data_IF_522180604863
#
_entry.id   IF_522180604863
#
_cell.length_a   1.000
_cell.length_b   1.000
_cell.length_c   1.000
_cell.angle_alpha   90.00
_cell.angle_beta   90.00
_cell.angle_gamma   90.00
#
_symmetry.space_group_name_H-M   'P 1'
#
loop_
_entity.id
_entity.type
_entity.pdbx_description
1 polymer ?
#
# COMPACT_ATOMS: atom_id res chain seq x y z
N UNK A 1 -16.02 21.08 -13.96
CA UNK A 1 -15.56 21.35 -12.38
C UNK A 1 -15.04 22.05 -12.26
N UNK A 2 -15.02 22.43 -11.08
CA UNK A 2 -14.18 23.74 -10.58
C UNK A 2 -12.51 22.75 -9.70
N UNK A 3 -11.08 22.81 -10.64
CA UNK A 3 -9.92 22.13 -10.22
C UNK A 3 -9.63 22.55 -8.97
N UNK A 4 -9.89 23.34 -8.35
CA UNK A 4 -9.76 23.73 -6.70
C UNK A 4 -10.32 22.81 -5.96
N UNK A 5 -11.93 22.76 -6.57
CA UNK A 5 -12.74 22.05 -5.44
C UNK A 5 -12.73 20.59 -5.20
N UNK A 6 -12.51 19.95 -7.07
CA UNK A 6 -11.63 18.29 -6.90
C UNK A 6 -10.75 18.56 -6.13
N UNK A 7 -9.63 19.64 -5.88
CA UNK A 7 -8.61 19.14 -5.22
C UNK A 7 -8.93 18.62 -3.69
N UNK A 8 -9.44 19.44 -2.85
CA UNK A 8 -9.99 19.34 -1.99
C UNK A 8 -11.06 18.21 -2.02
N UNK A 9 -11.45 18.15 -2.28
CA UNK A 9 -12.38 16.45 -2.41
C UNK A 9 -11.17 15.79 -1.99
N UNK A 10 -10.18 15.52 -2.90
CA UNK A 10 -9.06 14.57 -3.16
C UNK A 10 -8.13 14.48 -1.65
N UNK A 11 -7.52 15.64 -1.29
CA UNK A 11 -7.25 16.28 0.07
C UNK A 11 -8.20 15.36 1.24
N UNK A 12 -9.43 15.18 1.33
CA UNK A 12 -10.14 14.67 2.50
C UNK A 12 -10.10 13.45 2.54
N UNK A 13 -10.24 13.17 1.04
CA UNK A 13 -10.23 11.51 1.12
C UNK A 13 -8.55 10.41 1.45
N UNK A 14 -7.71 11.53 0.99
CA UNK A 14 -6.37 10.60 1.55
C UNK A 14 -6.64 10.61 2.93
N UNK A 15 -7.21 11.97 3.97
CA UNK A 15 -7.21 11.99 4.75
C UNK A 15 -8.12 10.77 6.10
N UNK A 16 -8.74 9.84 4.98
CA UNK A 16 -9.63 9.18 5.40
C UNK A 16 -9.08 7.69 5.62
N UNK A 17 -7.55 7.43 4.54
CA UNK A 17 -6.80 6.59 5.16
C UNK A 17 -5.61 6.72 6.30
N UNK A 18 -6.13 5.64 7.60
CA UNK A 18 -5.87 5.79 8.97
C UNK A 18 -4.33 5.24 9.13
N UNK A 19 -4.26 3.92 8.15
CA UNK A 19 -3.32 2.98 7.74
C UNK A 19 -3.21 2.38 6.55
N UNK A 20 -1.79 2.65 6.08
CA UNK A 20 -1.05 1.92 4.73
C UNK A 20 -0.01 1.90 5.07
N UNK A 21 0.13 0.52 4.19
CA UNK A 21 1.61 -0.45 3.64
C UNK A 21 2.29 -0.09 2.45
N UNK A 22 3.13 -0.17 2.40
CA UNK A 22 3.71 -0.37 0.82
C UNK A 22 4.31 -1.93 1.42
N UNK A 23 4.31 -2.82 0.20
CA UNK A 23 4.84 -3.88 0.35
C UNK A 23 3.75 -5.08 -0.34
N UNK A 24 4.36 -6.21 0.30
CA UNK A 24 3.74 -7.68 -0.34
C UNK A 24 4.01 -8.37 0.63
N UNK A 25 2.57 -9.36 0.79
CA UNK A 25 2.85 -10.40 1.56
C UNK A 25 3.32 -12.10 0.47
N UNK A 26 4.27 -12.69 1.24
CA UNK A 26 4.60 -14.03 0.76
C UNK A 26 4.27 -14.70 2.17
N UNK A 27 3.68 -16.05 1.71
CA UNK A 27 3.86 -16.75 2.42
C UNK A 27 4.77 -17.88 2.36
N UNK A 28 5.75 -18.29 3.62
CA UNK A 28 6.59 -19.18 3.39
C UNK A 28 6.72 -20.56 4.40
N UNK A 29 7.23 -21.38 3.90
CA UNK A 29 7.11 -22.62 5.41
C UNK A 29 8.31 -22.05 6.52
N UNK A 30 7.37 -22.24 7.51
CA UNK A 30 7.69 -21.67 8.92
C UNK A 30 8.96 -22.72 9.55
N UNK A 31 8.85 -23.86 9.05
CA UNK A 31 10.51 -24.65 8.98
C UNK A 31 11.16 -24.71 8.19
N UNK A 32 11.23 -24.47 6.98
CA UNK A 32 12.32 -24.64 5.95
C UNK A 32 12.29 -22.89 5.26
N UNK A 33 11.15 -22.12 5.53
CA UNK A 33 11.44 -21.00 5.50
C UNK A 33 12.14 -20.56 3.79
N UNK A 34 10.82 -22.02 3.11
CA UNK A 34 10.54 -21.28 1.56
C UNK A 34 9.71 -21.20 1.08
N UNK A 35 9.68 -20.73 -0.09
CA UNK A 35 8.40 -20.28 -0.39
C UNK A 35 7.68 -22.08 -1.24
N UNK A 36 8.22 -22.53 -1.76
CA UNK A 36 7.49 -23.45 -2.48
C UNK A 36 8.64 -24.70 -1.82
N UNK A 37 7.74 -25.03 -0.87
CA UNK A 37 8.38 -27.01 -0.18
C UNK A 37 7.28 -27.84 0.09
N UNK A 38 7.58 -29.12 0.13
CA UNK A 38 6.78 -30.11 0.68
C UNK A 38 5.45 -29.79 1.45
N UNK A 39 6.50 -29.21 2.77
CA UNK A 39 5.59 -28.41 3.95
C UNK A 39 4.35 -27.79 3.56
N UNK A 40 4.62 -26.33 2.52
CA UNK A 40 3.67 -26.02 2.17
C UNK A 40 2.55 -25.96 1.94
N UNK A 41 1.81 -27.39 1.90
CA UNK A 41 0.72 -28.13 2.04
C UNK A 41 0.35 -28.07 3.13
N UNK A 42 0.85 -27.95 4.37
CA UNK A 42 0.21 -28.18 5.67
C UNK A 42 -0.42 -26.64 6.14
N UNK A 43 -0.99 -26.04 6.13
CA UNK A 43 -1.25 -24.76 6.25
C UNK A 43 -1.00 -24.21 8.05
N UNK A 44 -1.00 -25.81 8.79
CA UNK A 44 -0.11 -24.81 9.82
C UNK A 44 1.21 -24.89 9.92
N UNK A 45 1.82 -24.81 9.08
CA UNK A 45 3.29 -25.03 9.01
C UNK A 45 3.37 -23.44 7.85
N UNK A 46 2.76 -22.73 7.20
CA UNK A 46 2.87 -21.37 6.28
C UNK A 46 3.19 -20.49 7.46
N UNK A 47 3.59 -19.53 7.62
CA UNK A 47 4.26 -18.17 8.11
C UNK A 47 4.35 -17.13 6.53
N UNK A 48 4.09 -15.70 7.26
CA UNK A 48 3.42 -14.73 6.19
C UNK A 48 4.67 -14.01 6.70
N UNK A 49 5.22 -13.03 5.71
CA UNK A 49 5.79 -12.31 5.82
C UNK A 49 5.49 -10.78 5.06
N UNK A 50 5.96 -9.88 5.49
CA UNK A 50 5.33 -8.67 4.72
C UNK A 50 6.48 -8.27 4.18
N UNK A 51 7.18 -8.08 2.86
CA UNK A 51 8.40 -7.26 2.56
C UNK A 51 8.29 -6.37 1.91
N UNK A 52 9.15 -5.09 2.49
CA UNK A 52 9.07 -3.76 1.65
C UNK A 52 10.43 -3.26 1.54
N UNK A 53 10.01 -2.32 0.89
CA UNK A 53 11.68 -1.58 0.44
C UNK A 53 11.54 -0.21 1.66
N UNK A 54 12.42 -0.07 2.62
CA UNK A 54 12.65 0.95 3.26
C UNK A 54 13.01 2.55 2.70
N UNK A 55 13.50 3.63 3.42
CA UNK A 55 13.72 4.71 3.02
C UNK A 55 14.71 5.20 2.38
N UNK A 56 15.64 3.62 2.31
CA UNK A 56 17.26 3.74 2.00
C UNK A 56 17.24 2.79 0.77
N UNK A 57 15.98 2.20 0.14
CA UNK A 57 15.78 1.30 -0.45
C UNK A 57 16.29 0.15 -0.18
N UNK A 58 16.12 -0.53 1.02
CA UNK A 58 16.86 -1.52 1.15
C UNK A 58 16.15 -2.98 2.03
N UNK A 59 15.69 -3.73 1.20
CA UNK A 59 14.91 -4.77 1.27
C UNK A 59 14.49 -5.25 2.98
N UNK A 60 13.21 -5.05 3.52
CA UNK A 60 13.19 -5.32 4.45
C UNK A 60 11.89 -6.45 4.83
N UNK A 61 12.05 -7.27 5.83
CA UNK A 61 10.69 -8.10 5.73
C UNK A 61 9.95 -7.99 7.63
N UNK A 62 8.99 -7.84 7.65
CA UNK A 62 8.44 -8.36 9.01
C UNK A 62 7.48 -9.45 8.88
N UNK A 63 7.77 -10.10 9.78
CA UNK A 63 7.19 -11.39 10.57
C UNK A 63 5.50 -10.70 10.73
N UNK A 64 4.56 -11.49 10.02
CA UNK A 64 2.77 -10.98 10.48
C UNK A 64 1.91 -12.42 10.43
N UNK A 65 1.47 -12.35 11.89
CA UNK A 65 1.08 -13.89 12.42
C UNK A 65 -0.69 -13.82 11.18
N UNK A 66 -1.06 -14.66 11.40
CA UNK A 66 -1.89 -14.99 10.56
C UNK A 66 -3.15 -14.27 11.16
N UNK A 67 -3.22 -14.26 12.55
CA UNK A 67 -4.78 -13.40 13.03
C UNK A 67 -4.77 -11.84 12.55
N UNK A 68 -3.29 -11.07 11.83
CA UNK A 68 -2.68 -10.15 11.67
C UNK A 68 -2.98 -9.78 9.83
N UNK A 69 -3.21 -11.30 9.22
CA UNK A 69 -2.98 -10.80 7.86
C UNK A 69 -4.04 -10.27 7.38
N UNK A 70 -5.61 -10.64 7.51
CA UNK A 70 -6.84 -9.13 7.28
C UNK A 70 -6.38 -7.71 7.16
N UNK A 71 -5.39 -7.28 8.59
CA UNK A 71 -5.63 -6.17 8.47
C UNK A 71 -4.75 -5.78 7.90
N UNK A 72 -3.51 -6.53 7.69
CA UNK A 72 -1.77 -6.14 6.60
C UNK A 72 -2.15 -6.44 5.11
N UNK A 73 -3.83 -7.46 5.10
CA UNK A 73 -4.17 -6.91 3.58
C UNK A 73 -4.60 -5.68 2.88
N UNK A 74 -5.70 -5.21 4.26
CA UNK A 74 -5.80 -4.16 3.95
C UNK A 74 -5.16 -2.59 4.15
N UNK A 75 -4.38 -2.61 4.55
CA UNK A 75 -3.22 -1.63 4.75
C UNK A 75 -2.70 -1.43 3.47
N UNK A 76 -2.31 -2.80 3.02
CA UNK A 76 -1.68 -2.63 1.60
C UNK A 76 -2.79 -1.83 0.50
N UNK A 77 -4.07 -2.73 0.19
CA UNK A 77 -4.86 -2.19 -0.58
C UNK A 77 -5.24 -0.80 -0.15
N UNK A 78 -5.27 0.14 1.09
CA UNK A 78 -5.54 1.22 1.50
C UNK A 78 -3.90 1.92 0.34
N UNK A 79 -3.07 1.83 0.53
CA UNK A 79 -2.12 1.92 -0.09
C UNK A 79 -2.26 2.38 -1.35
N UNK A 80 -3.06 1.02 -1.89
CA UNK A 80 -2.92 1.43 -3.39
C UNK A 80 -4.42 2.65 -3.97
N UNK A 81 -4.67 2.39 -3.28
CA UNK A 81 -6.41 3.70 -2.75
C UNK A 81 -5.41 4.80 -3.20
N UNK A 82 -4.34 5.05 -1.83
CA UNK A 82 -4.16 6.39 -1.94
C UNK A 82 -2.84 6.76 -2.74
N UNK A 83 -2.13 5.72 -3.12
CA UNK A 83 -1.28 5.98 -4.70
C UNK A 83 -2.33 6.78 -5.71
N UNK A 84 -3.69 5.84 -6.16
CA UNK A 84 -4.36 6.55 -6.87
C UNK A 84 -4.89 7.98 -6.78
N UNK A 85 -5.37 8.08 -5.47
CA UNK A 85 -5.45 9.81 -4.77
C UNK A 85 -4.43 10.86 -5.31
N UNK A 86 -3.21 10.32 -5.06
CA UNK A 86 -2.02 11.13 -5.57
C UNK A 86 -1.65 11.53 -6.94
N UNK A 87 -1.95 10.24 -7.84
CA UNK A 87 -1.83 10.30 -9.31
C UNK A 87 -2.74 11.41 -9.68
N UNK A 88 -4.23 11.33 -9.14
CA UNK A 88 -5.22 12.61 -9.33
C UNK A 88 -5.13 13.64 -9.03
N UNK A 89 -4.48 14.53 -7.85
CA UNK A 89 -4.31 15.36 -7.68
C UNK A 89 -2.88 15.89 -8.32
N UNK A 90 -1.98 15.34 -8.49
CA UNK A 90 -0.78 15.59 -9.73
C UNK A 90 -1.40 16.25 -10.48
N UNK A 91 -2.33 15.44 -11.51
CA UNK A 91 -2.77 16.45 -12.69
C UNK A 91 -4.06 17.31 -11.97
N UNK A 92 -4.76 17.10 -10.93
CA UNK A 92 -5.78 18.25 -10.78
C UNK A 92 -4.94 19.48 -10.54
N UNK A 93 -3.94 19.60 -9.71
CA UNK A 93 -2.61 20.53 -9.20
C UNK A 93 -2.02 21.81 -10.56
N UNK A 94 -1.89 20.45 -11.46
CA UNK A 94 -1.27 20.86 -12.87
C UNK A 94 -2.30 21.64 -13.75
N UNK A 95 -3.59 21.26 -13.45
CA UNK A 95 -4.64 21.95 -13.83
C UNK A 95 -5.01 23.09 -13.25
N UNK A 96 -5.07 23.41 -12.11
CA UNK A 96 -4.83 24.49 -11.54
C UNK A 96 -4.34 25.90 -11.45
N UNK A 97 -2.60 25.01 -11.83
CA UNK A 97 -1.60 26.01 -11.59
C UNK A 97 -1.90 26.40 -13.46
N UNK A 98 -2.27 25.47 -14.67
CA UNK A 98 -2.30 26.11 -15.49
C UNK A 98 -3.30 27.15 -15.82
N UNK A 99 -4.52 27.31 -15.20
CA UNK A 99 -5.54 27.98 -15.08
C UNK A 99 -4.88 29.25 -14.37
N UNK A 100 -4.50 29.46 -13.07
CA UNK A 100 -3.51 30.51 -12.75
C UNK A 100 -2.94 31.39 -13.92
N UNK A 101 -1.92 30.53 -14.89
CA UNK A 101 -0.63 31.51 -15.56
C UNK A 101 -1.92 32.31 -16.83
N UNK A 102 -2.68 31.62 -17.21
CA UNK A 102 -3.55 32.35 -18.27
C UNK A 102 -4.15 33.55 -17.83
N UNK A 103 -4.40 33.75 -16.74
CA UNK A 103 -4.62 35.11 -15.78
C UNK A 103 -3.36 36.08 -15.94
#
# INVERSE_FOLDING_TARGET
>A
MDPVKKRNELLNKLAQFPEFVRGSITSVCSTCNRARCICSKKSSLMAYRLTYKDSQQKTRSVYVKKDQLPRMRKMIANYARLRKLIEELVEVNIKVFKEETRR
#
